data_IF_238490112401
#
_entry.id   IF_238490112401
#
_cell.length_a   1.000
_cell.length_b   1.000
_cell.length_c   1.000
_cell.angle_alpha   90.00
_cell.angle_beta   90.00
_cell.angle_gamma   90.00
#
_symmetry.space_group_name_H-M   'P 1'
#
loop_
_entity.id
_entity.type
_entity.pdbx_description
1 polymer ?
#
# COMPACT_ATOMS: atom_id res chain seq x y z
N UNK A 1 5.88 7.13 -22.37
CA UNK A 1 5.60 5.59 -21.93
C UNK A 1 6.98 5.21 -20.98
N UNK A 2 6.65 4.61 -20.05
CA UNK A 2 8.27 4.38 -19.29
C UNK A 2 9.06 3.31 -19.59
N UNK A 3 9.91 3.25 -19.30
CA UNK A 3 10.77 1.67 -20.14
C UNK A 3 11.92 1.36 -18.75
N UNK A 4 11.68 0.21 -18.43
CA UNK A 4 12.69 -0.76 -18.00
C UNK A 4 13.13 -1.54 -18.84
N UNK A 5 14.81 -1.47 -18.38
CA UNK A 5 15.72 -2.45 -18.81
C UNK A 5 16.43 -2.78 -17.87
N UNK A 6 15.98 -3.96 -17.14
CA UNK A 6 17.06 -4.73 -16.03
C UNK A 6 18.34 -5.64 -16.15
N UNK A 7 18.44 -5.59 -17.72
CA UNK A 7 19.17 -6.97 -17.88
C UNK A 7 18.50 -8.30 -17.59
N UNK A 8 17.68 -8.66 -17.34
CA UNK A 8 16.55 -9.80 -17.39
C UNK A 8 15.20 -9.63 -18.38
N UNK A 9 15.34 -10.40 -18.88
CA UNK A 9 13.96 -10.44 -19.96
C UNK A 9 12.62 -10.72 -19.58
N UNK A 10 12.14 -11.53 -18.10
CA UNK A 10 11.68 -12.30 -17.66
C UNK A 10 10.78 -10.66 -16.88
N UNK A 11 11.48 -9.89 -16.08
CA UNK A 11 11.63 -8.58 -15.55
C UNK A 11 11.08 -7.91 -16.60
N UNK A 12 11.66 -7.61 -17.38
CA UNK A 12 11.55 -6.50 -18.38
C UNK A 12 9.84 -7.02 -18.93
N UNK A 13 9.66 -7.78 -19.43
CA UNK A 13 8.14 -8.43 -19.45
C UNK A 13 7.43 -8.09 -18.70
N UNK A 14 7.24 -8.99 -17.32
CA UNK A 14 6.65 -8.28 -16.29
C UNK A 14 6.13 -6.72 -15.92
N UNK A 15 7.25 -6.06 -16.14
CA UNK A 15 6.94 -4.69 -15.96
C UNK A 15 6.34 -3.84 -17.25
N UNK A 16 6.72 -4.57 -18.52
CA UNK A 16 5.67 -4.32 -19.69
C UNK A 16 4.29 -4.28 -19.20
N UNK A 17 3.82 -5.89 -19.16
CA UNK A 17 2.62 -6.66 -18.64
C UNK A 17 2.05 -5.32 -17.83
N UNK A 18 2.64 -5.64 -16.46
CA UNK A 18 1.94 -4.43 -15.32
C UNK A 18 1.99 -2.82 -15.71
N UNK A 19 2.40 -2.35 -16.27
CA UNK A 19 2.43 -1.19 -17.12
C UNK A 19 0.80 -1.35 -18.17
N UNK A 20 1.02 -1.74 -18.91
CA UNK A 20 -0.21 -2.33 -19.37
C UNK A 20 -1.49 -2.40 -19.07
N UNK A 21 -1.15 -3.08 -18.01
CA UNK A 21 -2.46 -3.47 -17.37
C UNK A 21 -2.88 -2.15 -16.41
N UNK A 22 -2.11 -1.64 -15.63
CA UNK A 22 -2.36 -0.06 -15.39
C UNK A 22 -3.40 0.99 -16.49
N UNK A 23 -2.42 1.00 -17.56
CA UNK A 23 -3.08 1.51 -18.84
C UNK A 23 -4.60 0.81 -19.12
N UNK A 24 -4.71 -0.35 -19.15
CA UNK A 24 -5.89 -1.15 -19.26
C UNK A 24 -6.92 -0.20 -18.39
N UNK A 25 -6.67 -0.07 -17.11
CA UNK A 25 -7.58 0.40 -16.49
C UNK A 25 -8.02 1.41 -16.05
N UNK A 26 -7.48 2.55 -17.26
CA UNK A 26 -7.96 4.20 -17.44
C UNK A 26 -9.30 3.96 -17.96
N UNK A 27 -10.11 4.31 -17.67
CA UNK A 27 -11.97 4.58 -18.10
C UNK A 27 -11.95 6.05 -17.99
N UNK A 28 -12.66 7.11 -19.66
CA UNK A 28 -12.95 7.99 -19.22
C UNK A 28 -12.21 8.92 -18.03
N UNK A 29 -10.77 8.96 -18.17
CA UNK A 29 -9.57 9.67 -17.34
C UNK A 29 -9.75 9.32 -15.94
N UNK A 30 -9.90 7.71 -15.49
CA UNK A 30 -10.08 7.86 -13.97
C UNK A 30 -9.71 5.99 -13.78
N UNK A 31 -9.22 5.85 -12.85
CA UNK A 31 -8.54 4.66 -12.48
C UNK A 31 -10.34 3.45 -12.32
N UNK A 32 -10.14 2.47 -13.09
CA UNK A 32 -10.76 1.49 -12.59
C UNK A 32 -10.35 0.28 -11.88
N UNK A 33 -11.00 -0.39 -10.65
CA UNK A 33 -10.29 -1.71 -10.20
C UNK A 33 -10.09 -2.69 -10.79
N UNK A 34 -10.00 -2.89 -11.51
CA UNK A 34 -9.88 -4.56 -12.55
C UNK A 34 -10.71 -4.34 -13.67
N UNK A 35 -10.45 -6.03 -14.68
CA UNK A 35 -11.29 -6.26 -15.88
C UNK A 35 -12.84 -6.61 -15.10
N UNK A 36 -12.85 -7.08 -14.05
CA UNK A 36 -14.23 -7.58 -13.63
C UNK A 36 -14.67 -6.66 -12.69
N UNK A 37 -13.73 -5.99 -12.17
CA UNK A 37 -14.43 -4.50 -11.55
C UNK A 37 -13.76 -3.39 -11.57
N UNK A 38 -15.13 -2.88 -12.91
CA UNK A 38 -15.23 -1.75 -14.14
C UNK A 38 -15.87 -0.67 -13.43
N UNK A 39 -15.57 -0.32 -11.72
CA UNK A 39 -15.80 1.10 -11.12
C UNK A 39 -14.89 1.37 -10.42
N UNK A 40 -14.61 2.53 -9.83
CA UNK A 40 -13.70 3.25 -8.94
C UNK A 40 -14.13 2.61 -7.50
N UNK A 41 -12.91 2.59 -6.70
CA UNK A 41 -12.83 2.01 -5.57
C UNK A 41 -12.13 2.26 -4.85
N UNK A 42 -12.12 2.99 -3.53
CA UNK A 42 -11.61 3.76 -2.56
C UNK A 42 -9.85 3.43 -2.22
N UNK A 43 -9.99 2.26 -1.65
CA UNK A 43 -9.29 1.42 -1.08
C UNK A 43 -8.11 1.06 -3.00
N UNK A 44 -8.36 0.46 -3.62
CA UNK A 44 -7.88 -0.18 -4.90
C UNK A 44 -7.34 0.89 -5.11
N UNK A 45 -7.85 2.43 -5.24
CA UNK A 45 -7.40 3.61 -5.85
C UNK A 45 -5.89 3.64 -5.21
N UNK A 46 -6.47 3.82 -4.02
CA UNK A 46 -5.59 4.57 -2.96
C UNK A 46 -4.17 3.83 -3.03
N UNK A 47 -4.46 2.84 -2.68
CA UNK A 47 -2.93 1.72 -2.72
C UNK A 47 -2.51 1.58 -4.02
N UNK A 48 -2.92 1.37 -5.29
CA UNK A 48 -2.69 1.22 -6.04
C UNK A 48 -1.59 3.19 -6.51
N UNK A 49 -1.84 3.77 -6.23
CA UNK A 49 -1.60 5.11 -6.63
C UNK A 49 -0.04 5.60 -5.85
N UNK A 50 -0.33 4.58 -4.67
CA UNK A 50 0.89 4.99 -3.25
C UNK A 50 1.89 3.97 -4.31
N UNK A 51 1.49 2.81 -4.55
CA UNK A 51 2.45 1.39 -5.09
C UNK A 51 3.17 1.97 -6.30
N UNK A 52 2.55 2.52 -6.71
CA UNK A 52 2.91 3.19 -8.14
C UNK A 52 2.32 3.73 -9.61
N UNK A 53 1.18 3.32 -9.95
CA UNK A 53 -0.20 3.76 -10.64
C UNK A 53 0.04 5.20 -10.52
N UNK A 54 0.25 6.01 -9.66
CA UNK A 54 0.35 7.68 -9.84
C UNK A 54 1.65 7.72 -10.07
N UNK A 55 2.46 7.05 -9.97
CA UNK A 55 3.52 7.80 -10.94
C UNK A 55 3.89 7.23 -12.46
N UNK A 56 3.16 6.44 -12.87
CA UNK A 56 2.81 6.35 -13.98
C UNK A 56 1.81 7.09 -15.29
N UNK A 57 0.78 7.60 -13.98
CA UNK A 57 -0.24 8.20 -14.75
C UNK A 57 -1.11 9.34 -13.39
N UNK A 58 -0.26 10.43 -13.00
CA UNK A 58 -0.68 11.07 -12.03
C UNK A 58 -1.36 12.32 -11.92
N UNK A 59 -2.06 12.61 -13.19
CA UNK A 59 -3.53 13.19 -13.72
C UNK A 59 -4.71 12.70 -13.35
N UNK A 60 -4.20 11.23 -14.03
CA UNK A 60 -5.43 9.91 -13.56
C UNK A 60 -5.49 9.72 -12.52
N UNK A 61 -4.71 9.71 -11.46
CA UNK A 61 -4.81 9.97 -10.03
C UNK A 61 -5.52 10.67 -9.50
N UNK A 62 -5.17 11.98 -9.57
CA UNK A 62 -5.61 13.48 -9.31
C UNK A 62 -7.42 13.38 -9.73
N UNK A 63 -7.27 12.84 -10.75
CA UNK A 63 -8.48 12.66 -11.48
C UNK A 63 -9.67 12.14 -10.23
N UNK A 64 -8.78 10.42 -10.32
CA UNK A 64 -9.71 9.47 -9.25
C UNK A 64 -9.75 9.96 -8.44
N UNK A 65 -8.81 10.22 -7.20
CA UNK A 65 -9.07 10.89 -6.07
C UNK A 65 -9.75 12.16 -5.90
N UNK A 66 -10.10 12.68 -7.19
CA UNK A 66 -11.10 13.71 -6.82
C UNK A 66 -12.25 13.56 -6.87
N UNK A 67 -12.79 11.77 -7.62
CA UNK A 67 -13.52 11.47 -7.57
C UNK A 67 -14.46 10.71 -6.50
N UNK A 68 -13.71 10.52 -5.22
CA UNK A 68 -13.80 9.50 -4.56
C UNK A 68 -14.43 10.10 -2.99
N UNK A 69 -15.28 11.45 -3.08
CA UNK A 69 -15.83 11.68 -1.95
C UNK A 69 -17.26 11.44 -1.97
N UNK A 70 -17.74 11.67 -0.70
CA UNK A 70 -19.33 11.79 -0.34
C UNK A 70 -19.36 12.95 0.62
N UNK A 71 -20.53 13.50 0.71
CA UNK A 71 -20.97 14.82 1.42
C UNK A 71 -21.72 13.96 2.86
N UNK A 72 -20.75 14.14 4.31
CA UNK A 72 -21.07 14.08 5.15
C UNK A 72 -22.42 15.24 5.87
N UNK A 73 -23.29 15.14 6.58
CA UNK A 73 -24.22 16.20 6.53
C UNK A 73 -23.86 17.26 7.41
N UNK A 74 -22.76 16.99 8.30
CA UNK A 74 -22.58 17.46 9.54
C UNK A 74 -21.11 17.97 9.40
N UNK A 75 -20.08 17.43 8.58
CA UNK A 75 -18.79 17.23 7.96
C UNK A 75 -18.48 18.19 7.05
N UNK A 76 -19.36 18.00 5.83
CA UNK A 76 -19.08 17.91 4.60
C UNK A 76 -18.57 16.91 4.20
N UNK A 77 -17.45 17.66 2.65
CA UNK A 77 -16.70 16.28 1.92
C UNK A 77 -15.75 15.65 2.56
N UNK A 78 -16.40 14.28 2.78
CA UNK A 78 -15.59 12.84 3.13
C UNK A 78 -15.23 12.14 2.26
N UNK A 79 -13.93 10.77 2.29
CA UNK A 79 -13.74 9.70 1.82
C UNK A 79 -14.93 9.12 1.75
N UNK A 80 -15.31 8.89 0.32
CA UNK A 80 -16.39 7.61 0.57
C UNK A 80 -15.29 6.59 0.93
N UNK A 81 -16.78 5.22 1.34
CA UNK A 81 -16.75 4.44 1.79
C UNK A 81 -16.97 3.25 0.80
N UNK A 82 -16.20 2.49 0.23
CA UNK A 82 -16.40 1.19 -0.57
C UNK A 82 -17.94 0.41 0.32
N UNK A 83 -18.62 0.09 -0.90
CA UNK A 83 -19.90 -1.07 -0.47
C UNK A 83 -19.03 -2.31 -1.10
N UNK A 84 -19.12 -3.50 -0.08
CA UNK A 84 -18.61 -4.67 -0.30
C UNK A 84 -20.16 -5.75 0.06
N UNK A 85 -20.05 -7.20 -0.81
CA UNK A 85 -21.43 -7.93 -0.84
C UNK A 85 -21.52 -8.50 0.87
N UNK A 86 -20.39 -8.93 1.58
CA UNK A 86 -20.84 -9.72 2.87
C UNK A 86 -20.55 -8.87 3.67
N UNK A 87 -19.98 -7.50 3.85
CA UNK A 87 -20.01 -7.19 5.57
C UNK A 87 -20.47 -5.65 5.24
N UNK A 88 -21.28 -5.27 4.20
CA UNK A 88 -21.94 -3.85 3.68
C UNK A 88 -20.74 -2.38 3.29
N UNK A 89 -21.09 -1.27 4.26
CA UNK A 89 -20.19 -0.26 4.24
C UNK A 89 -19.96 0.27 5.56
N UNK A 90 -19.93 1.52 5.56
CA UNK A 90 -19.85 2.62 7.03
C UNK A 90 -21.15 1.95 7.58
N UNK A 91 -21.10 1.97 8.80
CA UNK A 91 -19.86 2.18 9.64
C UNK A 91 -19.31 0.84 10.17
N UNK A 92 -19.40 -0.54 9.04
CA UNK A 92 -19.13 -1.99 9.29
C UNK A 92 -17.75 -1.81 8.93
N UNK A 93 -17.43 -1.12 7.98
CA UNK A 93 -15.85 -1.09 6.80
C UNK A 93 -15.83 0.49 7.43
N UNK A 94 -14.75 0.78 7.44
CA UNK A 94 -14.19 1.89 8.27
C UNK A 94 -12.80 2.72 7.79
N UNK A 95 -12.43 2.07 6.40
CA UNK A 95 -10.99 2.00 5.88
C UNK A 95 -11.11 2.81 4.91
N UNK A 96 -12.16 3.98 4.52
CA UNK A 96 -12.22 4.71 3.84
C UNK A 96 -10.75 5.88 3.86
N UNK A 97 -10.50 6.35 4.91
CA UNK A 97 -9.36 7.62 5.04
C UNK A 97 -7.95 6.83 4.64
N UNK A 98 -7.91 5.74 3.96
CA UNK A 98 -6.60 5.05 2.89
C UNK A 98 -7.00 6.14 1.97
N UNK A 99 -7.98 6.80 1.68
CA UNK A 99 -8.10 7.96 0.63
C UNK A 99 -7.20 9.27 1.22
N UNK A 100 -6.48 9.36 2.21
CA UNK A 100 -5.33 10.52 2.51
C UNK A 100 -3.88 9.62 1.93
N UNK A 101 -3.70 7.85 2.12
CA UNK A 101 -2.50 7.94 1.64
C UNK A 101 -2.60 7.70 -0.02
N UNK A 102 -3.74 7.68 -0.76
CA UNK A 102 -3.54 7.70 -2.17
C UNK A 102 -2.88 9.47 -2.47
N UNK A 103 -4.59 9.89 -1.63
CA UNK A 103 -3.75 11.83 -1.85
C UNK A 103 -2.85 11.98 -2.12
N UNK A 104 -1.79 11.56 -0.35
CA UNK A 104 -0.52 12.31 -0.09
C UNK A 104 0.34 12.34 -1.16
N UNK A 105 0.45 10.75 -1.46
CA UNK A 105 1.18 10.49 -3.15
C UNK A 105 0.99 11.01 -4.02
N UNK A 106 -0.23 11.56 -5.00
CA UNK A 106 -0.98 12.28 -5.66
C UNK A 106 0.02 13.48 -5.45
N UNK A 107 -0.23 14.31 -4.22
CA UNK A 107 0.37 15.33 -4.23
C UNK A 107 1.95 15.16 -4.29
N UNK A 108 2.81 14.71 -3.50
CA UNK A 108 3.87 14.20 -3.77
C UNK A 108 4.31 14.34 -4.87
N UNK A 109 3.89 13.53 -6.29
CA UNK A 109 4.05 13.46 -7.73
C UNK A 109 3.56 15.11 -8.30
N UNK A 110 3.01 15.75 -8.10
CA UNK A 110 2.09 16.48 -8.81
C UNK A 110 2.36 18.04 -8.11
N UNK A 111 3.05 18.22 -6.97
CA UNK A 111 3.45 19.39 -6.33
C UNK A 111 1.94 19.97 -5.95
N UNK A 112 0.35 19.78 -6.53
CA UNK A 112 -0.35 20.25 -6.75
C UNK A 112 -0.74 21.47 -5.81
N UNK A 113 -0.90 22.53 -4.89
CA UNK A 113 -1.14 22.63 -3.87
C UNK A 113 -2.47 23.37 -3.39
N UNK A 114 -3.46 23.15 -4.74
CA UNK A 114 -4.92 23.07 -4.78
C UNK A 114 -5.54 21.63 -3.92
N UNK A 115 -5.14 20.90 -4.77
CA UNK A 115 -5.23 19.41 -4.08
C UNK A 115 -4.96 19.35 -3.13
N UNK A 116 -3.38 19.86 -2.65
CA UNK A 116 -3.17 19.48 -1.25
C UNK A 116 -4.42 19.93 -0.15
N UNK A 117 -4.54 21.56 -0.19
CA UNK A 117 -5.99 22.10 0.52
C UNK A 117 -6.68 21.30 0.81
N UNK A 118 -7.49 20.43 -0.81
CA UNK A 118 -9.20 19.88 -0.58
C UNK A 118 -8.52 18.33 0.01
N UNK A 119 -7.55 18.03 -0.06
CA UNK A 119 -7.25 16.98 0.69
C UNK A 119 -7.06 16.95 1.98
N UNK A 120 -6.61 17.47 2.65
CA UNK A 120 -6.31 18.12 3.81
C UNK A 120 -7.43 18.10 4.50
N UNK A 121 -8.46 18.91 3.53
CA UNK A 121 -9.89 18.78 4.30
C UNK A 121 -10.73 17.44 4.41
N UNK A 122 -10.91 17.04 3.39
CA UNK A 122 -11.32 15.79 3.04
C UNK A 122 -10.84 14.71 3.97
N UNK A 123 -10.19 14.78 4.21
CA UNK A 123 -9.09 13.73 5.48
C UNK A 123 -9.39 14.15 6.68
N UNK A 124 -9.38 15.52 7.08
CA UNK A 124 -9.71 15.82 8.19
C UNK A 124 -10.91 15.56 8.89
N UNK A 125 -11.92 15.73 7.51
CA UNK A 125 -13.42 15.37 8.03
C UNK A 125 -13.74 13.79 8.02
N UNK A 126 -13.11 12.71 7.11
CA UNK A 126 -12.65 11.70 7.25
C UNK A 126 -12.58 11.50 8.80
N UNK A 127 -11.24 11.84 9.09
CA UNK A 127 -11.39 11.59 10.68
C UNK A 127 -11.78 11.61 11.83
N UNK A 128 -12.61 13.26 11.26
CA UNK A 128 -13.85 13.92 12.21
C UNK A 128 -15.31 12.63 12.35
N UNK A 129 -15.12 11.73 11.23
CA UNK A 129 -16.46 11.11 11.11
C UNK A 129 -15.89 9.68 11.81
N UNK A 130 -14.76 9.53 11.65
CA UNK A 130 -14.40 8.34 12.28
C UNK A 130 -14.64 8.40 13.96
N UNK A 131 -14.25 9.24 14.18
CA UNK A 131 -13.89 9.79 15.49
C UNK A 131 -15.23 9.38 16.68
N UNK A 132 -16.70 10.16 15.33
CA UNK A 132 -18.01 10.52 15.90
C UNK A 132 -18.52 8.48 15.76
N UNK A 133 -18.60 7.93 14.75
CA UNK A 133 -18.84 6.81 14.57
C UNK A 133 -18.38 5.62 15.25
N UNK A 134 -16.92 5.51 15.11
CA UNK A 134 -16.20 4.29 15.38
C UNK A 134 -15.15 4.40 15.84
N UNK A 135 -14.78 5.17 16.36
CA UNK A 135 -13.86 5.20 17.67
C UNK A 135 -14.68 4.76 18.98
N UNK A 136 -13.80 3.97 19.41
CA UNK A 136 -13.88 2.92 20.94
C UNK A 136 -12.91 3.66 21.88
N UNK A 137 -13.60 4.87 22.83
CA UNK A 137 -12.64 5.32 24.06
C UNK A 137 -11.94 4.85 25.08
N UNK A 138 -13.07 3.47 25.22
CA UNK A 138 -11.82 2.32 26.05
C UNK A 138 -10.54 1.85 25.84
N UNK A 139 -11.05 1.29 24.66
CA UNK A 139 -9.45 0.49 23.36
C UNK A 139 -8.79 1.69 23.70
N UNK A 140 -9.64 2.96 22.89
CA UNK A 140 -8.37 4.31 22.24
C UNK A 140 -8.11 3.19 20.71
N UNK A 141 -8.69 2.34 20.32
CA UNK A 141 -8.73 1.90 18.92
C UNK A 141 -10.20 2.02 18.21
N UNK A 142 -9.69 2.20 16.85
CA UNK A 142 -10.98 1.99 15.86
C UNK A 142 -11.67 0.97 15.57
N UNK A 143 -13.01 0.54 15.56
CA UNK A 143 -13.69 -0.29 15.26
C UNK A 143 -13.62 -0.50 14.07
N UNK A 144 -14.06 -1.90 12.94
CA UNK A 144 -14.47 -1.94 11.33
C UNK A 144 -13.52 -3.29 11.30
N UNK A 145 -14.09 -3.73 9.92
CA UNK A 145 -13.14 -4.59 9.32
C UNK A 145 -11.91 -4.19 8.84
N UNK A 146 -11.26 -4.94 8.67
CA UNK A 146 -9.91 -5.14 8.49
C UNK A 146 -9.67 -4.40 7.21
N UNK A 147 -8.82 -3.54 6.66
CA UNK A 147 -8.82 -2.93 5.28
C UNK A 147 -8.54 -4.17 4.09
N UNK A 148 -9.45 -4.05 3.07
CA UNK A 148 -9.68 -5.08 1.87
C UNK A 148 -9.88 -6.42 2.60
N UNK A 149 -10.45 -6.86 3.54
CA UNK A 149 -10.62 -7.67 4.15
C UNK A 149 -12.34 -8.35 4.13
N UNK A 150 -12.73 -7.57 3.05
CA UNK A 150 -14.63 -7.33 3.36
C UNK A 150 -14.94 -8.83 2.81
N UNK A 151 -14.66 -9.91 3.19
CA UNK A 151 -15.38 -11.16 2.70
C UNK A 151 -15.58 -12.22 3.75
N UNK A 152 -16.57 -12.74 4.10
CA UNK A 152 -16.31 -13.85 5.05
C UNK A 152 -15.54 -14.61 4.76
N UNK A 153 -14.28 -15.20 3.93
CA UNK A 153 -13.34 -15.76 4.15
C UNK A 153 -11.91 -15.45 5.29
N UNK A 154 -12.41 -13.79 5.19
CA UNK A 154 -11.57 -13.07 5.93
C UNK A 154 -11.31 -13.14 7.73
N UNK A 155 -12.55 -13.73 7.78
CA UNK A 155 -12.82 -14.08 9.02
C UNK A 155 -13.55 -15.32 9.81
N UNK A 156 -13.57 -16.18 10.81
CA UNK A 156 -13.92 -17.10 11.63
C UNK A 156 -15.57 -17.53 10.96
N UNK A 157 -15.90 -18.37 11.06
CA UNK A 157 -17.53 -18.80 10.82
C UNK A 157 -18.62 -18.44 11.32
N UNK A 158 -17.98 -17.71 12.72
CA UNK A 158 -19.24 -16.83 13.53
C UNK A 158 -19.59 -15.40 12.63
N UNK A 159 -18.96 -14.90 11.74
CA UNK A 159 -18.57 -13.54 11.29
C UNK A 159 -19.58 -13.86 10.03
N UNK A 160 -19.86 -14.64 9.56
CA UNK A 160 -20.00 -15.13 7.84
C UNK A 160 -21.56 -13.90 7.79
N UNK A 161 -21.42 -13.30 6.80
CA UNK A 161 -22.54 -12.37 6.40
C UNK A 161 -23.53 -11.33 7.34
N UNK A 162 -22.45 -11.52 8.60
CA UNK A 162 -22.30 -10.19 9.64
C UNK A 162 -21.62 -9.15 10.04
N UNK A 163 -21.99 -8.47 8.90
CA UNK A 163 -20.84 -7.43 9.21
C UNK A 163 -20.88 -6.45 10.25
N UNK A 164 -22.40 -6.12 10.88
CA UNK A 164 -21.94 -5.49 11.68
C UNK A 164 -21.81 -5.93 13.24
N UNK A 165 -21.35 -7.37 13.36
CA UNK A 165 -20.40 -8.07 13.88
C UNK A 165 -18.69 -8.10 13.76
N UNK A 166 -18.19 -8.30 12.73
CA UNK A 166 -17.37 -8.06 12.27
C UNK A 166 -16.67 -6.24 12.26
N UNK A 167 -18.12 -5.28 12.26
CA UNK A 167 -17.72 -3.79 12.64
C UNK A 167 -17.52 -3.32 14.08
N UNK A 168 -17.85 -4.45 15.06
CA UNK A 168 -17.40 -4.27 15.99
C UNK A 168 -15.98 -4.72 16.64
N UNK A 169 -14.91 -5.54 15.91
CA UNK A 169 -14.04 -5.62 15.81
C UNK A 169 -12.80 -4.57 15.51
N UNK A 170 -11.62 -4.46 16.31
CA UNK A 170 -10.67 -3.77 16.09
C UNK A 170 -8.92 -3.72 14.98
N UNK A 171 -9.55 -3.97 13.62
CA UNK A 171 -8.08 -4.68 12.96
C UNK A 171 -7.23 -3.83 12.78
N UNK A 172 -6.18 -4.61 12.72
CA UNK A 172 -4.59 -3.69 12.57
C UNK A 172 -4.63 -3.29 11.40
N UNK A 173 -4.76 -3.39 10.52
CA UNK A 173 -4.51 -2.78 9.13
C UNK A 173 -5.32 -1.38 9.30
N UNK A 174 -6.52 -1.19 9.85
CA UNK A 174 -7.50 -0.34 9.80
C UNK A 174 -7.25 1.04 11.23
N UNK A 175 -6.84 0.39 12.08
CA UNK A 175 -6.14 1.51 13.18
C UNK A 175 -4.71 2.04 12.86
N UNK A 176 -3.71 1.24 11.51
CA UNK A 176 -3.00 1.55 10.93
C UNK A 176 -3.40 2.53 10.18
N UNK A 177 -4.14 2.54 9.27
CA UNK A 177 -4.63 3.69 8.45
C UNK A 177 -4.93 5.00 9.47
N UNK A 178 -5.52 4.68 10.12
CA UNK A 178 -6.45 5.69 10.92
C UNK A 178 -5.16 6.50 11.73
N UNK A 179 -4.37 5.99 11.92
CA UNK A 179 -3.03 6.33 12.80
C UNK A 179 -2.23 7.17 11.25
N UNK A 180 -2.13 6.60 10.47
CA UNK A 180 -1.70 7.30 8.99
C UNK A 180 -2.31 8.75 8.56
N UNK A 181 -3.80 8.35 8.90
CA UNK A 181 -4.42 9.43 8.71
C UNK A 181 -4.11 10.69 9.03
N UNK A 182 -4.19 10.35 10.29
CA UNK A 182 -3.48 11.48 11.21
C UNK A 182 -2.53 12.36 10.99
N UNK A 183 -1.50 11.23 10.91
CA UNK A 183 -0.25 11.91 10.71
C UNK A 183 0.21 12.27 9.10
N UNK A 184 -0.67 11.96 8.26
CA UNK A 184 -0.70 12.87 6.79
C UNK A 184 -1.38 14.12 6.60
N UNK A 185 -2.85 14.02 7.96
CA UNK A 185 -3.59 15.31 7.96
C UNK A 185 -2.74 16.20 8.61
N UNK A 186 -1.91 16.20 9.34
CA UNK A 186 -0.84 16.65 10.07
C UNK A 186 0.24 17.57 9.10
N UNK A 187 1.12 16.27 8.24
CA UNK A 187 1.80 16.86 7.59
C UNK A 187 0.90 17.92 6.41
N UNK A 188 0.03 17.58 5.73
CA UNK A 188 -0.69 18.30 5.24
C UNK A 188 -1.00 20.21 5.57
N UNK A 189 -1.86 19.42 6.83
CA UNK A 189 -1.52 20.85 7.52
C UNK A 189 -0.57 21.77 7.77
N UNK A 190 0.45 21.08 8.23
CA UNK A 190 1.61 22.22 8.35
C UNK A 190 2.37 22.76 7.10
N UNK A 191 2.01 22.11 5.94
CA UNK A 191 2.57 22.93 4.49
C UNK A 191 1.40 23.77 4.43
N UNK A 192 0.50 23.60 4.85
CA UNK A 192 -0.75 24.96 4.63
C UNK A 192 -0.39 25.85 5.45
N UNK A 193 0.25 25.85 7.02
CA UNK A 193 0.77 26.55 7.56
C UNK A 193 -0.40 26.65 8.70
N UNK A 194 -1.44 25.42 9.14
CA UNK A 194 -2.75 25.14 10.02
C UNK A 194 -2.21 24.63 11.34
N UNK A 195 -3.14 24.85 12.61
CA UNK A 195 -2.97 23.98 13.59
C UNK A 195 -3.00 22.67 13.25
N UNK A 196 -2.13 21.82 14.29
CA UNK A 196 -1.64 19.94 13.65
C UNK A 196 -1.56 19.65 15.13
N UNK A 197 -1.24 20.27 16.07
CA UNK A 197 -1.39 19.78 17.55
C UNK A 197 -2.39 18.71 17.86
N UNK A 198 -3.33 19.01 17.44
CA UNK A 198 -4.34 17.79 17.74
C UNK A 198 -4.49 16.51 16.71
N UNK A 199 -4.15 16.57 15.80
CA UNK A 199 -3.79 15.41 14.91
C UNK A 199 -2.56 14.51 15.28
N UNK A 200 -1.38 15.87 16.11
CA UNK A 200 -0.40 14.41 15.96
C UNK A 200 -0.12 14.43 17.59
N UNK A 201 -1.73 14.89 18.15
CA UNK A 201 -1.67 13.84 19.52
C UNK A 201 -2.51 13.15 19.42
N UNK A 202 -3.20 13.05 18.68
CA UNK A 202 -4.19 11.77 17.91
C UNK A 202 -3.36 10.72 17.76
N UNK A 203 -2.29 10.72 16.97
CA UNK A 203 -1.50 10.04 16.28
C UNK A 203 -0.70 8.96 17.23
N UNK A 204 -0.19 10.26 18.22
CA UNK A 204 0.86 9.51 19.46
C UNK A 204 0.06 8.74 19.70
N UNK A 205 -1.10 8.72 20.38
CA UNK A 205 -2.21 7.97 21.45
C UNK A 205 -2.57 6.79 21.17
N UNK A 206 -3.05 7.02 19.55
CA UNK A 206 -3.44 5.59 18.72
C UNK A 206 -2.12 4.91 18.40
N UNK A 207 -0.65 5.42 18.14
CA UNK A 207 0.33 4.49 17.81
C UNK A 207 0.36 3.76 19.58
N UNK A 208 0.38 4.35 20.40
CA UNK A 208 0.51 3.28 21.90
C UNK A 208 -0.59 2.58 21.75
N UNK A 209 -2.16 2.92 21.96
CA UNK A 209 -2.84 1.92 21.63
C UNK A 209 -2.60 0.72 21.08
N UNK A 210 -2.27 0.80 19.44
CA UNK A 210 -1.96 -0.55 18.69
C UNK A 210 -0.73 -1.42 19.01
N UNK A 211 0.30 -0.55 19.68
CA UNK A 211 1.19 -0.67 20.40
C UNK A 211 0.70 -1.87 21.91
N UNK A 212 0.05 -1.18 22.66
CA UNK A 212 -0.26 -2.16 23.92
C UNK A 212 -1.18 -3.13 23.79
N UNK A 213 -1.94 -2.71 22.71
CA UNK A 213 -3.28 -3.95 22.61
C UNK A 213 -3.22 -5.02 21.13
N UNK A 214 -2.59 -4.43 20.48
CA UNK A 214 -2.51 -5.78 19.19
C UNK A 214 -0.80 -6.30 19.34
N UNK A 215 -0.08 -6.00 20.30
CA UNK A 215 1.24 -6.58 19.85
C UNK A 215 1.11 -7.84 20.17
N UNK A 216 1.93 -8.95 19.61
CA UNK A 216 1.61 -10.21 20.50
C UNK A 216 3.47 -10.65 20.43
N UNK A 217 3.87 -10.54 21.97
CA UNK A 217 5.62 -10.56 21.83
C UNK A 217 5.93 -12.03 21.73
N UNK A 218 5.08 -13.06 22.20
CA UNK A 218 5.75 -14.75 22.22
C UNK A 218 5.60 -14.93 19.92
N UNK A 219 4.88 -13.98 19.87
CA UNK A 219 4.71 -14.29 18.23
C UNK A 219 5.49 -13.48 17.18
N UNK A 220 6.33 -12.41 17.89
CA UNK A 220 6.68 -11.10 17.19
C UNK A 220 6.36 -10.69 16.04
N UNK A 221 5.31 -10.81 15.98
CA UNK A 221 4.47 -9.70 15.21
C UNK A 221 3.03 -9.28 15.65
N UNK A 222 2.01 -8.43 15.36
CA UNK A 222 0.59 -7.90 15.93
C UNK A 222 -0.41 -8.98 15.20
N UNK A 223 -1.34 -8.75 16.41
CA UNK A 223 -2.58 -9.90 15.84
C UNK A 223 -3.27 -8.80 15.11
N UNK A 224 -4.16 -9.93 14.24
CA UNK A 224 -5.01 -9.55 12.72
C UNK A 224 -5.74 -8.32 13.29
N UNK A 225 -6.85 -8.42 14.48
CA UNK A 225 -7.64 -7.35 15.51
C UNK A 225 -7.80 -8.11 16.79
N UNK A 226 -8.22 -7.38 17.46
CA UNK A 226 -8.92 -7.93 18.87
C UNK A 226 -10.72 -7.71 18.48
N UNK A 227 -10.89 -8.80 18.99
CA UNK A 227 -12.74 -9.09 18.79
C UNK A 227 -13.74 -8.48 19.55
N UNK A 228 -14.78 -8.40 19.63
CA UNK A 228 -16.52 -7.67 20.06
C UNK A 228 -16.05 -7.95 21.85
N UNK A 229 -14.67 -8.86 22.19
CA UNK A 229 -15.09 -9.03 23.58
C UNK A 229 -13.93 -8.90 24.09
N UNK A 230 -13.17 -7.83 23.15
CA UNK A 230 -11.50 -7.72 23.62
C UNK A 230 -10.14 -9.01 23.43
N UNK A 231 -10.61 -9.92 23.01
CA UNK A 231 -10.36 -11.30 22.29
C UNK A 231 -9.40 -10.94 21.12
N UNK A 232 -7.75 -11.04 21.21
CA UNK A 232 -6.54 -11.09 20.87
C UNK A 232 -6.86 -12.31 19.53
N UNK A 233 -6.92 -11.90 18.20
CA UNK A 233 -6.94 -13.35 17.29
C UNK A 233 -5.13 -13.72 17.60
N UNK A 234 -5.29 -14.81 17.16
CA UNK A 234 -3.87 -15.96 17.15
C UNK A 234 -3.24 -15.71 15.34
N UNK A 235 -4.12 -14.84 15.04
CA UNK A 235 -3.04 -15.02 13.04
C UNK A 235 -3.10 -13.96 13.02
N UNK A 236 -2.03 -13.47 11.93
CA UNK A 236 -1.58 -12.44 11.34
C UNK A 236 -2.20 -11.88 9.93
N UNK A 237 -2.17 -10.50 9.95
CA UNK A 237 -2.84 -9.90 8.56
C UNK A 237 -1.35 -9.63 7.60
N UNK A 238 -1.25 -9.75 6.54
CA UNK A 238 0.39 -9.92 6.07
C UNK A 238 0.53 -7.84 5.21
N UNK A 239 -0.52 -7.25 4.91
CA UNK A 239 -1.13 -5.97 4.79
C UNK A 239 -0.71 -4.79 5.95
N UNK A 240 -1.24 -5.74 7.20
CA UNK A 240 -0.72 -4.75 8.52
C UNK A 240 0.21 -4.95 8.97
N UNK A 241 1.18 -6.20 8.85
CA UNK A 241 2.41 -6.32 9.27
C UNK A 241 3.07 -5.23 8.64
N UNK A 242 3.12 -5.72 7.15
CA UNK A 242 3.66 -4.51 6.17
C UNK A 242 3.56 -3.11 6.49
N UNK A 243 2.11 -2.35 6.49
CA UNK A 243 2.32 -1.27 7.11
C UNK A 243 2.69 -0.82 8.58
N UNK A 244 2.72 -1.63 9.49
CA UNK A 244 3.07 -1.33 10.37
C UNK A 244 4.83 -0.98 10.73
N UNK A 245 4.88 -1.37 9.85
CA UNK A 245 7.11 -1.69 9.34
C UNK A 245 6.74 -0.29 8.96
N UNK A 246 6.22 0.33 7.77
CA UNK A 246 6.41 1.03 7.10
C UNK A 246 6.22 2.68 7.06
N UNK A 247 5.43 2.36 8.54
CA UNK A 247 4.61 3.60 8.83
C UNK A 247 4.92 3.90 10.15
N UNK A 248 6.37 3.06 10.66
CA UNK A 248 6.68 2.79 12.33
C UNK A 248 5.59 3.43 12.95
N UNK A 249 4.75 2.38 12.89
CA UNK A 249 4.34 2.53 14.12
C UNK A 249 5.04 1.13 15.24
N UNK A 250 5.12 0.17 14.51
CA UNK A 250 6.58 -1.05 14.98
C UNK A 250 7.37 0.18 15.02
N UNK A 251 8.30 -0.22 16.62
CA UNK A 251 9.81 0.54 16.84
C UNK A 251 10.85 -0.35 15.76
N UNK A 252 11.98 -0.05 15.61
CA UNK A 252 12.89 -1.24 15.28
C UNK A 252 13.44 -2.19 15.30
N UNK A 253 13.28 -2.31 17.07
CA UNK A 253 13.24 -3.86 17.41
C UNK A 253 11.92 -4.30 16.75
N UNK A 254 10.56 -4.48 16.99
CA UNK A 254 9.53 -5.07 16.59
C UNK A 254 9.41 -5.17 15.11
N UNK A 255 9.87 -4.01 14.29
CA UNK A 255 10.24 -3.90 13.07
C UNK A 255 10.84 -5.28 12.48
N UNK A 256 12.15 -5.57 13.38
CA UNK A 256 13.27 -6.69 12.84
C UNK A 256 12.54 -7.96 13.32
N UNK A 257 11.70 -8.26 14.43
CA UNK A 257 10.70 -8.91 14.82
C UNK A 257 9.66 -9.80 13.56
N UNK A 258 8.96 -8.95 13.33
CA UNK A 258 7.89 -8.88 12.22
C UNK A 258 8.37 -9.30 11.21
N UNK A 259 9.84 -8.72 10.43
CA UNK A 259 10.52 -8.88 9.19
C UNK A 259 10.87 -10.93 9.45
N UNK A 260 10.95 -11.37 10.99
CA UNK A 260 11.84 -12.59 11.15
C UNK A 260 10.65 -13.42 11.15
N UNK A 261 9.59 -13.10 11.86
CA UNK A 261 8.72 -14.06 12.48
C UNK A 261 7.17 -14.07 11.95
N UNK A 262 7.02 -13.68 10.98
CA UNK A 262 5.70 -13.03 9.89
C UNK A 262 5.99 -14.44 8.90
N UNK A 263 5.03 -15.37 9.24
CA UNK A 263 4.67 -16.39 8.09
C UNK A 263 4.92 -16.33 7.20
N UNK A 264 5.56 -16.56 5.90
CA UNK A 264 5.27 -16.58 4.26
C UNK A 264 4.91 -17.80 3.76
N UNK A 265 4.28 -17.94 2.81
CA UNK A 265 4.18 -19.11 1.67
C UNK A 265 5.28 -19.63 0.78
N UNK A 266 4.85 -20.54 -0.19
CA UNK A 266 6.04 -20.20 -1.23
C UNK A 266 5.31 -19.59 -2.23
N UNK A 267 4.50 -18.85 -2.58
CA UNK A 267 4.06 -17.84 -3.72
C UNK A 267 3.89 -16.72 -2.86
N UNK A 268 4.99 -16.25 -1.64
CA UNK A 268 4.19 -14.82 -1.27
C UNK A 268 4.07 -14.79 0.08
N UNK A 269 3.93 -13.25 0.68
CA UNK A 269 3.14 -12.74 2.13
C UNK A 269 1.59 -13.57 1.91
N UNK A 270 0.79 -14.22 2.50
CA UNK A 270 -0.56 -14.39 2.20
C UNK A 270 -0.96 -12.89 3.01
N UNK A 271 -2.56 -12.83 2.64
CA UNK A 271 -3.38 -11.84 3.30
C UNK A 271 -3.84 -12.61 4.91
N UNK A 272 -3.65 -13.03 5.07
CA UNK A 272 -3.65 -14.19 6.68
C UNK A 272 -2.83 -14.92 6.55
N UNK A 273 -2.75 -15.54 8.03
CA UNK A 273 -2.47 -16.75 8.44
C UNK A 273 -2.03 -16.96 10.05
N UNK A 274 -2.34 -18.43 10.45
CA UNK A 274 -2.89 -19.16 9.80
C UNK A 274 -4.10 -19.37 9.24
N UNK A 275 -4.33 -19.95 7.62
CA UNK A 275 -5.91 -20.27 6.89
C UNK A 275 -6.98 -20.56 7.86
N UNK A 276 -8.68 -20.03 7.93
CA UNK A 276 -9.87 -20.44 9.01
C UNK A 276 -9.60 -21.76 7.74
N UNK A 277 -9.66 -23.56 8.15
CA UNK A 277 -9.68 -24.39 8.19
C UNK A 277 -11.37 -24.75 7.25
N UNK A 278 -12.58 -23.73 7.43
CA UNK A 278 -13.58 -23.83 7.17
C UNK A 278 -13.68 -23.27 5.89
N UNK A 279 -13.05 -22.54 4.91
CA UNK A 279 -12.49 -21.48 4.10
C UNK A 279 -11.23 -22.30 3.35
N UNK A 280 -11.07 -23.30 3.17
CA UNK A 280 -9.94 -24.05 2.56
C UNK A 280 -10.67 -24.94 1.45
N UNK A 281 -11.82 -25.17 0.72
CA UNK A 281 -12.66 -25.52 -0.13
C UNK A 281 -12.66 -25.10 -1.46
N UNK A 282 -11.68 -25.35 -2.28
CA UNK A 282 -11.45 -24.68 -3.78
C UNK A 282 -12.19 -25.05 -4.81
N UNK A 283 -13.23 -26.27 -4.20
CA UNK A 283 -13.92 -26.57 -5.17
C UNK A 283 -15.24 -25.41 -5.47
N UNK A 284 -15.15 -24.68 -4.20
CA UNK A 284 -16.48 -23.94 -3.91
C UNK A 284 -15.84 -22.40 -5.09
N UNK A 285 -16.86 -21.49 -4.72
CA UNK A 285 -17.07 -20.49 -5.52
C UNK A 285 -15.93 -19.36 -5.30
N UNK A 286 -14.95 -19.04 -5.35
CA UNK A 286 -14.05 -18.05 -4.84
C UNK A 286 -13.71 -17.46 -3.70
N UNK A 287 -15.30 -16.49 -3.62
CA UNK A 287 -15.81 -15.84 -2.77
C UNK A 287 -15.73 -16.33 -1.36
N UNK A 288 -15.75 -17.84 -1.11
CA UNK A 288 -15.94 -19.01 -0.08
C UNK A 288 -14.42 -19.09 0.59
N UNK A 289 -12.97 -18.73 -0.26
CA UNK A 289 -11.53 -18.67 0.23
C UNK A 289 -11.09 -17.50 -0.41
N UNK A 290 -11.60 -16.26 -0.80
CA UNK A 290 -11.04 -14.96 -1.20
C UNK A 290 -9.78 -14.24 -0.40
N UNK A 291 -9.89 -14.09 0.72
CA UNK A 291 -9.08 -13.58 1.79
C UNK A 291 -8.31 -14.36 2.63
N UNK A 292 -8.76 -15.98 2.63
CA UNK A 292 -8.16 -16.80 3.31
C UNK A 292 -6.82 -17.13 3.21
N UNK A 293 -5.56 -16.38 2.89
CA UNK A 293 -4.23 -16.92 3.40
C UNK A 293 -3.96 -16.79 1.50
N UNK A 294 -4.48 -16.45 0.33
CA UNK A 294 -4.35 -15.93 -0.36
C UNK A 294 -3.69 -14.60 -0.82
N UNK A 295 -2.67 -15.32 -1.29
CA UNK A 295 -1.68 -14.34 -1.96
C UNK A 295 -1.90 -13.23 -3.08
N UNK A 296 -1.85 -11.97 -2.42
CA UNK A 296 -2.47 -10.63 -3.24
C UNK A 296 -0.89 -10.16 -3.58
N UNK A 297 -0.83 -9.65 -4.72
CA UNK A 297 0.60 -9.36 -5.33
C UNK A 297 0.43 -7.25 -4.80
N UNK A 298 -0.67 -6.83 -4.19
CA UNK A 298 -0.19 -5.57 -3.83
C UNK A 298 -0.08 -5.75 -1.95
N UNK A 299 -0.27 -6.79 -1.20
CA UNK A 299 0.33 -7.15 -0.10
C UNK A 299 1.59 -7.81 -0.37
N UNK A 300 2.44 -8.36 -0.87
CA UNK A 300 3.67 -8.84 -1.47
C UNK A 300 4.28 -7.05 -1.77
N UNK A 301 3.94 -6.28 -2.42
CA UNK A 301 4.39 -4.99 -3.04
C UNK A 301 4.78 -4.16 -1.34
N UNK A 302 3.53 -4.01 -0.62
CA UNK A 302 3.99 -3.71 0.55
C UNK A 302 4.99 -4.60 1.56
N UNK A 303 4.49 -5.62 1.89
CA UNK A 303 5.92 -6.53 2.24
C UNK A 303 7.11 -6.22 1.95
N UNK A 304 7.50 -6.35 0.08
CA UNK A 304 8.53 -6.15 -0.28
C UNK A 304 9.51 -4.62 -0.02
N UNK A 305 8.16 -3.66 0.13
CA UNK A 305 8.31 -2.52 0.65
C UNK A 305 9.35 -2.64 1.89
N UNK A 306 8.58 -3.17 2.58
CA UNK A 306 8.86 -3.18 4.17
C UNK A 306 10.00 -3.58 4.12
N UNK A 307 10.43 -4.80 3.79
CA UNK A 307 12.18 -5.46 3.44
C UNK A 307 13.06 -4.37 2.72
N UNK A 308 12.80 -3.66 2.19
CA UNK A 308 13.69 -2.59 1.46
C UNK A 308 13.70 -1.54 2.59
N UNK A 309 12.48 -1.14 3.08
CA UNK A 309 13.12 -0.03 4.32
C UNK A 309 14.07 -0.52 5.74
N UNK A 310 13.83 -1.82 5.93
CA UNK A 310 14.75 -2.17 6.84
C UNK A 310 16.27 -2.93 6.19
N UNK A 311 16.15 -3.07 4.61
CA UNK A 311 17.29 -3.34 4.43
C UNK A 311 17.71 -4.51 4.21
N UNK A 312 16.51 -5.49 4.54
CA UNK A 312 16.75 -6.80 3.94
C UNK A 312 16.59 -7.53 2.25
N UNK A 313 17.95 -7.22 1.58
CA UNK A 313 17.85 -7.82 0.58
C UNK A 313 17.44 -8.93 -0.24
N UNK A 314 17.52 -10.08 1.03
CA UNK A 314 17.48 -10.93 1.06
C UNK A 314 15.93 -12.03 0.63
N UNK A 315 15.02 -10.87 1.54
CA UNK A 315 13.50 -10.90 1.77
C UNK A 315 13.36 -10.36 0.54
N UNK A 316 13.23 -9.20 0.30
CA UNK A 316 13.04 -7.88 -1.36
C UNK A 316 13.44 -8.46 -2.49
N UNK A 317 14.32 -9.34 -2.88
CA UNK A 317 14.61 -10.37 -3.61
C UNK A 317 14.18 -11.60 -3.68
N UNK A 318 13.33 -12.26 -3.25
CA UNK A 318 12.50 -13.47 -2.55
C UNK A 318 11.18 -12.81 -3.24
N UNK A 319 10.75 -12.41 -2.38
CA UNK A 319 9.32 -11.33 -2.70
C UNK A 319 9.65 -11.08 -4.67
N UNK A 320 10.58 -10.04 -4.70
CA UNK A 320 10.43 -9.83 -6.21
C UNK A 320 10.48 -11.00 -7.24
N UNK A 321 10.70 -12.06 -6.97
CA UNK A 321 11.55 -13.14 -8.00
C UNK A 321 9.62 -14.28 -7.64
N UNK A 322 8.96 -14.11 -7.00
CA UNK A 322 8.12 -15.01 -6.30
C UNK A 322 6.44 -14.04 -7.08
N UNK A 323 6.43 -12.90 -7.19
CA UNK A 323 5.65 -11.74 -8.20
C UNK A 323 5.89 -12.07 -9.45
N UNK A 324 7.25 -12.03 -9.98
CA UNK A 324 7.61 -12.47 -11.14
C UNK A 324 6.89 -13.89 -11.82
N UNK A 325 7.45 -14.67 -10.84
CA UNK A 325 6.84 -15.97 -11.12
C UNK A 325 5.24 -16.18 -11.57
N UNK A 326 4.61 -15.66 -10.35
CA UNK A 326 2.85 -15.18 -10.72
C UNK A 326 2.81 -14.76 -11.67
N UNK A 327 3.46 -13.43 -11.73
CA UNK A 327 2.98 -13.02 -13.33
C UNK A 327 2.64 -13.44 -14.56
N UNK A 328 3.92 -15.23 -14.49
CA UNK A 328 4.19 -15.60 -15.67
C UNK A 328 2.91 -16.86 -15.70
N UNK A 329 1.75 -16.85 -14.66
CA UNK A 329 0.95 -18.10 -14.84
C UNK A 329 -0.31 -17.07 -15.86
N UNK A 330 -0.64 -16.21 -15.80
CA UNK A 330 -1.62 -15.72 -16.97
C UNK A 330 -1.08 -14.40 -17.73
N UNK A 331 -2.00 -13.96 -18.74
CA UNK A 331 -1.98 -13.02 -19.67
C UNK A 331 -1.80 -11.55 -18.62
N UNK A 332 -2.62 -11.66 -17.49
CA UNK A 332 -2.89 -10.32 -16.93
C UNK A 332 -2.04 -10.54 -15.59
N UNK A 333 -1.61 -9.28 -14.57
CA UNK A 333 -1.72 -9.50 -12.81
C UNK A 333 -3.09 -9.95 -13.01
N UNK A 334 -3.20 -10.75 -12.13
CA UNK A 334 -4.51 -11.21 -10.87
C UNK A 334 -4.44 -10.71 -9.52
N UNK A 335 -5.69 -10.67 -9.64
CA UNK A 335 -6.16 -10.42 -8.24
C UNK A 335 -5.46 -11.31 -7.07
N UNK A 336 -5.52 -12.17 -7.25
CA UNK A 336 -5.14 -13.07 -6.37
C UNK A 336 -4.53 -14.68 -6.47
N UNK A 337 -3.31 -15.15 -6.34
CA UNK A 337 -3.31 -16.74 -6.03
C UNK A 337 -3.10 -17.51 -5.09
N UNK A 338 -3.28 -18.41 -5.30
CA UNK A 338 -3.50 -19.66 -3.98
C UNK A 338 -2.18 -19.87 -3.60
N UNK A 339 -2.14 -20.02 -2.32
CA UNK A 339 -0.68 -20.09 -1.61
C UNK A 339 -0.17 -21.34 -1.77
N UNK A 340 -1.01 -22.28 -2.16
CA UNK A 340 -0.55 -23.89 -2.79
C UNK A 340 0.43 -24.02 -3.75
N UNK A 341 -0.20 -23.51 -4.78
CA UNK A 341 -0.30 -24.27 -6.20
C UNK A 341 0.44 -22.57 -7.07
N UNK A 342 -0.37 -21.63 -6.99
CA UNK A 342 0.24 -20.13 -7.26
C UNK A 342 -1.31 -20.39 -8.20
N UNK A 343 -2.18 -20.92 -8.24
CA UNK A 343 -2.86 -20.69 -9.63
C UNK A 343 -3.66 -19.53 -9.16
N UNK A 344 -3.90 -18.41 -10.66
CA UNK A 344 -4.24 -17.23 -10.04
C UNK A 344 -5.61 -17.34 -10.81
N UNK A 345 -6.57 -16.63 -9.24
CA UNK A 345 -7.91 -16.48 -9.57
C UNK A 345 -8.70 -15.26 -9.46
N UNK A 346 -9.92 -15.34 -9.42
CA UNK A 346 -10.48 -13.59 -9.42
C UNK A 346 -10.45 -13.00 -10.56
N UNK A 347 -10.21 -11.32 -10.08
CA UNK A 347 -10.38 -10.43 -11.74
C UNK A 347 -8.67 -10.46 -12.42
N UNK A 348 -8.91 -10.96 -13.55
CA UNK A 348 -7.63 -10.38 -14.23
C UNK A 348 -7.56 -8.87 -14.30
N UNK A 349 -6.11 -8.39 -14.84
CA UNK A 349 -6.06 -7.20 -15.16
C UNK A 349 -6.50 -6.19 -13.82
N UNK A 350 -6.07 -6.73 -12.61
CA UNK A 350 -6.16 -6.08 -11.38
C UNK A 350 -5.31 -5.27 -11.37
N UNK A 351 -5.63 -3.94 -11.12
CA UNK A 351 -5.09 -2.87 -10.88
C UNK A 351 -4.04 -2.75 -9.79
N UNK A 352 -4.46 -2.61 -8.39
CA UNK A 352 -3.34 -2.88 -6.88
C UNK A 352 -2.39 -4.42 -7.79
N UNK A 353 -2.65 -5.18 -7.88
CA UNK A 353 -2.01 -6.38 -8.00
C UNK A 353 -0.37 -5.72 -9.51
N UNK A 354 -0.92 -5.60 -10.21
CA UNK A 354 -0.02 -4.73 -11.15
C UNK A 354 0.82 -3.43 -10.42
N UNK A 355 -0.16 -2.14 -10.02
CA UNK A 355 1.00 -1.49 -8.89
C UNK A 355 1.70 -2.17 -7.93
N UNK A 356 1.50 -3.49 -7.43
CA UNK A 356 2.37 -4.28 -6.29
C UNK A 356 4.10 -4.69 -7.01
N UNK A 357 3.31 -5.19 -8.14
CA UNK A 357 4.55 -5.25 -8.73
C UNK A 357 5.50 -4.17 -9.03
N UNK A 358 4.86 -3.38 -9.62
CA UNK A 358 5.59 -1.62 -9.81
C UNK A 358 6.36 -1.26 -8.72
N UNK A 359 5.91 -1.33 -7.40
CA UNK A 359 6.20 -0.44 -6.88
C UNK A 359 7.59 -1.32 -5.87
N UNK A 360 7.49 -2.33 -6.20
CA UNK A 360 8.58 -3.19 -5.73
C UNK A 360 10.01 -2.65 -6.82
N UNK A 361 9.46 -2.32 -8.09
CA UNK A 361 10.04 -1.66 -9.12
C UNK A 361 10.98 -0.53 -8.74
N UNK A 362 9.77 0.31 -8.79
CA UNK A 362 10.26 1.95 -8.02
C UNK A 362 10.42 2.34 -6.58
N UNK A 363 9.80 1.33 -5.90
CA UNK A 363 9.81 1.68 -4.53
C UNK A 363 11.20 0.95 -3.77
N UNK A 364 11.29 0.06 -4.35
CA UNK A 364 12.32 -1.25 -3.60
C UNK A 364 13.84 -1.07 -4.82
N UNK A 365 14.12 -1.60 -5.78
CA UNK A 365 15.01 -1.85 -6.91
C UNK A 365 15.25 -0.17 -6.67
N UNK A 366 14.90 0.82 -7.10
CA UNK A 366 15.61 1.93 -7.43
C UNK A 366 15.32 2.92 -6.00
N UNK A 367 14.54 2.15 -5.08
CA UNK A 367 14.58 3.48 -3.73
C UNK A 367 13.80 4.69 -4.62
N UNK A 368 12.93 4.56 -5.09
CA UNK A 368 12.17 6.19 -5.46
C UNK A 368 11.34 6.62 -3.63
N UNK A 369 11.62 7.66 -3.35
CA UNK A 369 11.04 8.17 -2.28
C UNK A 369 10.92 9.98 -2.91
N UNK A 370 9.22 9.65 -3.54
CA UNK A 370 9.21 11.15 -3.44
C UNK A 370 9.08 11.95 -2.10
N UNK A 371 9.21 13.42 -2.40
CA UNK A 371 9.08 14.26 -1.07
C UNK A 371 8.55 15.70 -1.25
N UNK A 372 8.96 16.45 -0.31
CA UNK A 372 7.99 18.04 -0.52
C UNK A 372 9.08 18.55 -1.75
N UNK A 373 9.89 18.49 -1.20
CA UNK A 373 11.10 19.39 -1.52
C UNK A 373 11.89 18.47 -2.41
N UNK A 374 12.08 17.40 -2.61
CA UNK A 374 13.09 16.13 -3.42
C UNK A 374 12.46 14.93 -3.78
N UNK A 375 12.84 14.38 -4.26
CA UNK A 375 12.99 13.29 -4.86
C UNK A 375 13.90 12.28 -4.42
N UNK A 376 14.14 11.39 -3.26
CA UNK A 376 15.30 11.08 -2.44
C UNK A 376 14.89 9.28 -2.98
N UNK A 377 16.45 8.78 -3.08
CA UNK A 377 16.96 7.50 -3.48
C UNK A 377 17.39 6.81 -2.59
N UNK A 378 17.02 5.55 -2.38
CA UNK A 378 17.25 4.68 -1.16
C UNK A 378 17.34 3.47 -2.40
N UNK A 379 17.97 3.02 -3.38
CA UNK A 379 17.84 1.38 -3.42
C UNK A 379 18.18 0.26 -2.79
N UNK A 380 17.37 -0.76 -3.70
CA UNK A 380 17.70 -2.33 -2.53
C UNK A 380 17.99 -3.34 -3.98
N UNK A 381 18.90 -3.83 -4.24
CA UNK A 381 19.14 -4.37 -5.25
C UNK A 381 19.63 -5.33 -5.26
N UNK A 382 18.73 -7.17 -5.48
CA UNK A 382 19.54 -8.32 -5.09
C UNK A 382 20.89 -8.36 -6.40
N UNK A 383 21.52 -9.56 -6.11
CA UNK A 383 22.83 -9.54 -6.55
C UNK A 383 22.06 -9.93 -7.77
N UNK A 384 21.24 -10.38 -8.64
CA UNK A 384 21.09 -10.86 -9.79
C UNK A 384 20.60 -9.46 -11.01
N UNK A 385 20.43 -8.39 -10.40
CA UNK A 385 20.38 -7.13 -11.20
C UNK A 385 21.92 -6.08 -10.81
N UNK A 386 22.63 -6.57 -12.38
CA UNK A 386 23.80 -5.74 -12.23
C UNK A 386 24.10 -3.84 -12.65
N UNK A 387 23.00 -4.18 -14.06
CA UNK A 387 22.75 -2.46 -14.50
C UNK A 387 21.37 -2.45 -14.79
N UNK A 388 20.68 -1.45 -14.26
CA UNK A 388 19.32 -1.40 -14.25
C UNK A 388 18.73 -0.07 -14.95
N UNK A 389 17.92 0.39 -15.86
CA UNK A 389 17.84 1.15 -16.26
C UNK A 389 16.01 1.38 -16.34
N UNK A 390 15.58 2.96 -16.12
CA UNK A 390 14.24 3.38 -16.17
C UNK A 390 13.97 5.06 -16.54
N UNK A 391 13.75 4.55 -17.60
CA UNK A 391 13.81 6.09 -18.58
C UNK A 391 12.31 6.41 -18.72
N UNK A 392 12.27 7.55 -18.99
CA UNK A 392 10.76 8.77 -19.04
C UNK A 392 9.94 8.56 -17.95
N UNK A 393 10.32 8.76 -16.61
CA UNK A 393 9.86 8.69 -15.46
C UNK A 393 9.37 10.38 -15.22
N UNK A 394 8.04 10.84 -15.27
CA UNK A 394 7.38 11.93 -15.24
C UNK A 394 7.48 11.88 -13.69
N UNK A 395 8.31 13.33 -13.08
CA UNK A 395 8.00 13.53 -11.83
C UNK A 395 7.89 15.05 -11.75
N UNK A 396 6.58 15.69 -11.62
CA UNK A 396 6.20 17.01 -11.32
C UNK A 396 6.70 17.92 -12.96
N UNK A 397 7.31 18.90 -13.02
CA UNK A 397 8.28 19.24 -14.32
C UNK A 397 9.01 18.81 -14.51
N UNK A 398 9.46 17.50 -14.27
CA UNK A 398 10.98 16.86 -14.75
C UNK A 398 10.41 15.31 -15.50
N UNK A 399 11.30 15.55 -16.08
CA UNK A 399 11.73 14.08 -17.25
C UNK A 399 12.78 13.12 -16.57
N UNK A 400 13.09 12.30 -15.80
CA UNK A 400 14.01 11.55 -15.48
C UNK A 400 14.72 10.55 -15.96
N UNK A 401 15.52 10.12 -16.79
CA UNK A 401 16.50 8.65 -16.63
C UNK A 401 17.36 8.67 -15.86
N UNK A 402 17.17 7.16 -15.00
CA UNK A 402 17.75 6.83 -14.34
C UNK A 402 18.39 5.38 -14.57
N UNK A 403 20.01 5.50 -14.22
CA UNK A 403 20.70 4.45 -14.08
C UNK A 403 21.31 3.85 -12.94
N UNK A 404 20.95 2.71 -12.41
CA UNK A 404 21.82 1.75 -11.68
C UNK A 404 22.69 0.72 -11.38
N UNK A 405 23.56 1.20 -11.01
CA UNK A 405 24.80 -0.25 -10.94
C UNK A 405 25.13 -0.53 -9.92
N UNK A 406 25.41 -1.74 -9.79
CA UNK A 406 26.10 -2.75 -8.43
C UNK A 406 24.56 -3.30 -8.15
N UNK A 407 25.19 -3.87 -6.91
CA UNK A 407 24.18 -4.30 -5.91
C UNK A 407 24.21 -4.31 -4.17
N UNK A 408 23.13 -4.37 -3.88
CA UNK A 408 23.32 -4.33 -2.28
C UNK A 408 22.43 -3.16 -1.89
N UNK A 409 22.57 -2.09 -0.63
CA UNK A 409 21.88 -1.08 -0.17
C UNK A 409 22.30 0.54 -0.40
N UNK A 410 23.33 0.64 -0.27
CA UNK A 410 24.71 1.49 0.28
C UNK A 410 24.55 2.03 -1.07
N UNK A 411 24.42 3.72 -1.67
CA UNK A 411 24.52 4.50 -2.13
C UNK A 411 25.85 4.85 -2.06
N UNK A 412 27.42 4.50 -3.21
CA UNK A 412 28.18 4.77 -3.31
C UNK A 412 29.06 6.05 -3.95
N UNK A 413 27.73 6.22 -5.42
CA UNK A 413 28.22 7.05 -6.17
C UNK A 413 26.34 8.09 -6.25
N UNK A 414 26.30 9.05 -6.49
CA UNK A 414 25.30 9.37 -7.36
C UNK A 414 25.16 11.04 -7.95
N UNK A 415 24.90 10.80 -8.93
CA UNK A 415 25.12 12.29 -10.09
C UNK A 415 23.60 12.53 -10.37
N UNK A 416 23.93 13.83 -10.74
CA UNK A 416 22.37 14.31 -11.67
C UNK A 416 23.44 14.89 -12.40
N UNK A 417 22.72 14.64 -13.88
CA UNK A 417 23.28 15.81 -15.22
C UNK A 417 25.37 15.24 -14.92
N UNK A 418 25.59 14.74 -14.45
CA UNK A 418 27.35 14.22 -14.44
C UNK A 418 27.80 14.65 -13.73
N UNK A 419 26.69 16.00 -12.30
CA UNK A 419 27.38 16.60 -11.17
C UNK A 419 27.25 15.85 -9.75
N UNK A 420 28.04 15.36 -9.33
CA UNK A 420 28.00 14.60 -7.98
C UNK A 420 27.53 15.28 -7.18
N UNK A 421 26.22 14.56 -6.41
CA UNK A 421 25.57 15.18 -5.36
C UNK A 421 25.25 13.93 -4.47
N UNK A 422 25.05 14.51 -3.16
CA UNK A 422 26.14 13.69 -1.55
C UNK A 422 25.07 13.51 -1.10
N UNK A 423 23.72 13.59 -1.32
CA UNK A 423 22.20 13.63 -0.93
C UNK A 423 21.38 12.68 -1.56
N UNK A 424 21.93 11.74 -2.59
CA UNK A 424 21.28 11.09 -3.47
C UNK A 424 19.71 10.97 -3.56
N UNK A 425 19.89 12.90 -3.72
CA UNK A 425 18.28 13.40 -4.29
C UNK A 425 18.27 14.56 -5.18
N UNK A 426 17.03 14.37 -6.01
CA UNK A 426 16.94 15.60 -7.13
C UNK A 426 15.86 16.39 -6.46
N UNK A 427 16.20 17.77 -6.71
CA UNK A 427 15.47 18.79 -5.64
C UNK A 427 14.11 18.86 -7.10
N UNK A 428 12.93 19.10 -6.40
CA UNK A 428 11.74 19.08 -7.14
C UNK A 428 11.64 20.40 -7.86
N UNK A 429 12.53 21.26 -7.56
CA UNK A 429 12.82 23.00 -8.12
C UNK A 429 13.30 23.01 -9.85
N UNK A 430 13.97 21.59 -10.11
CA UNK A 430 14.40 20.89 -11.29
C UNK A 430 12.94 21.45 -12.32
N UNK A 431 13.56 21.18 -13.63
CA UNK A 431 12.78 21.44 -14.73
C UNK A 431 12.90 20.59 -15.73
N UNK A 432 12.54 20.23 -17.14
CA UNK A 432 13.00 19.15 -17.84
C UNK A 432 13.56 18.15 -17.91
N UNK A 433 14.51 17.54 -18.61
CA UNK A 433 14.79 16.37 -18.84
C UNK A 433 16.47 16.52 -17.87
N UNK A 434 16.62 15.14 -17.44
CA UNK A 434 17.37 15.06 -16.54
C UNK A 434 17.95 13.58 -16.18
N UNK A 435 19.07 13.51 -16.09
CA UNK A 435 20.21 11.96 -16.02
C UNK A 435 20.25 11.97 -14.59
N UNK A 436 20.06 10.51 -13.97
CA UNK A 436 20.48 10.20 -12.75
C UNK A 436 21.42 8.91 -12.85
N UNK A 437 22.23 9.10 -12.64
CA UNK A 437 23.42 8.12 -12.19
C UNK A 437 23.42 7.06 -10.52
N UNK A 438 23.64 6.62 -10.12
CA UNK A 438 23.37 5.54 -9.05
C UNK A 438 24.32 4.70 -9.18
N UNK A 439 25.21 4.50 -8.03
CA UNK A 439 26.26 3.27 -7.91
C UNK A 439 26.07 2.82 -6.25
N UNK A 440 25.71 1.40 -6.38
CA UNK A 440 25.40 1.13 -5.58
C UNK A 440 26.37 0.07 -4.73
N UNK A 441 26.51 -0.18 -3.47
CA UNK A 441 27.82 -1.56 -3.12
C UNK A 441 27.10 -2.21 -1.40
#
# INVERSE_FOLDING_TARGET
MTFLSSGNADHDAAYRKAVDDIAGDIVDGTFIAGQNWASVWTRDTSYSVDLGAGLLHPDVAMATMRGMTSNDGALGEVWVQDRAGHFGGWPNLTDSIVGAVGAWSTYLLTGDREFLRWSHTVTTNTLARAERDAFDAESGLFRGCSSFMESNSGYPGKYAFDGAAVGRTKALSTNLLYHRGYVLGARMGALLGEDVESLDNSAARLRTSINERLWLPDNGYYAYYEDEDGMLSDRMEGLGESLAVLWGVASPSQAADIMQSTPTTAQGLPCLWPQYPEWKDYSKDFASYYHNGMVWPFVQGYWARAAAKTGDVAVFGAELDKVLALSKKDATFHEFYRPEDGFPDGSPRQLWSAAGYLSMIYHGLFGLRPGTDSLRFAPVVPAAFQQVTLTDIRYRDMTLAISLAGSGTRVTSFTVDGQVNTEAAVPVSLTGSHTVRITVA
#
